data_IF_334330358318
#
_entry.id   IF_334330358318
#
_cell.length_a   1.000
_cell.length_b   1.000
_cell.length_c   1.000
_cell.angle_alpha   90.00
_cell.angle_beta   90.00
_cell.angle_gamma   90.00
#
_symmetry.space_group_name_H-M   'P 1'
#
loop_
_entity.id
_entity.type
_entity.pdbx_description
1 polymer ?
#
# COMPACT_ATOMS: atom_id res chain seq x y z
N UNK A 1 9.22 -9.66 -21.40
CA UNK A 1 10.09 -9.59 -21.28
C UNK A 1 11.89 -9.54 -21.16
N UNK A 2 12.03 -10.89 -21.52
CA UNK A 2 13.45 -11.36 -22.04
C UNK A 2 14.16 -11.11 -23.38
N UNK A 3 12.68 -10.86 -23.90
CA UNK A 3 13.68 -10.37 -25.33
C UNK A 3 14.22 -8.82 -25.91
N UNK A 4 13.97 -8.03 -25.04
CA UNK A 4 14.81 -6.69 -24.59
C UNK A 4 16.53 -6.88 -24.68
N UNK A 5 16.40 -7.65 -23.94
CA UNK A 5 18.16 -7.75 -23.22
C UNK A 5 19.09 -8.62 -23.98
N UNK A 6 18.40 -9.15 -25.00
CA UNK A 6 19.61 -9.93 -26.20
C UNK A 6 19.95 -8.90 -27.03
N UNK A 7 19.44 -7.39 -27.21
CA UNK A 7 19.65 -6.79 -28.62
C UNK A 7 20.59 -5.39 -28.02
N UNK A 8 20.27 -5.31 -26.72
CA UNK A 8 21.62 -3.96 -26.30
C UNK A 8 20.19 -3.04 -26.51
N UNK A 9 18.98 -3.33 -26.82
CA UNK A 9 18.17 -2.31 -27.14
C UNK A 9 17.52 -2.13 -25.20
N UNK A 10 17.27 -1.21 -25.07
CA UNK A 10 16.41 -1.11 -23.64
C UNK A 10 15.12 -0.97 -24.07
N UNK A 11 14.34 -1.69 -23.28
CA UNK A 11 12.76 -1.87 -23.24
C UNK A 11 12.22 -0.29 -22.93
N UNK A 12 10.56 -0.27 -23.04
CA UNK A 12 9.83 0.39 -22.68
C UNK A 12 10.31 1.03 -21.10
N UNK A 13 10.51 2.26 -20.69
CA UNK A 13 10.96 2.27 -19.50
C UNK A 13 10.56 3.71 -19.50
N UNK A 14 9.91 4.04 -17.91
CA UNK A 14 10.18 5.30 -17.66
C UNK A 14 11.54 6.76 -17.95
N UNK A 15 12.43 5.80 -17.37
CA UNK A 15 14.11 6.29 -17.50
C UNK A 15 14.38 6.59 -19.27
N UNK A 16 13.76 5.77 -19.83
CA UNK A 16 13.86 6.01 -21.84
C UNK A 16 13.07 6.72 -22.28
N UNK A 17 11.17 6.89 -21.70
CA UNK A 17 10.43 7.96 -22.02
C UNK A 17 10.67 9.36 -21.43
N UNK A 18 12.10 9.75 -20.70
CA UNK A 18 12.56 10.65 -20.14
C UNK A 18 13.59 11.25 -21.12
N UNK A 19 14.26 10.81 -21.20
CA UNK A 19 15.36 10.69 -22.41
C UNK A 19 15.15 11.05 -23.17
N UNK A 20 14.46 10.16 -24.45
CA UNK A 20 13.45 10.55 -25.67
C UNK A 20 12.43 11.58 -25.44
N UNK A 21 12.10 12.32 -24.96
CA UNK A 21 10.97 12.62 -24.57
C UNK A 21 11.56 14.25 -24.04
N UNK A 22 12.13 15.21 -25.11
CA UNK A 22 12.93 16.48 -25.32
C UNK A 22 12.17 17.68 -24.23
N UNK A 23 10.49 17.49 -23.93
CA UNK A 23 9.99 18.60 -23.26
C UNK A 23 10.07 18.68 -22.19
N UNK A 24 10.44 18.57 -21.58
CA UNK A 24 10.45 18.52 -20.03
C UNK A 24 11.81 19.44 -19.60
N UNK A 25 12.93 20.15 -20.36
CA UNK A 25 13.88 21.26 -20.18
C UNK A 25 14.89 20.25 -18.52
N UNK A 26 14.67 19.28 -18.53
CA UNK A 26 15.42 18.67 -17.52
C UNK A 26 16.96 18.43 -18.42
N UNK A 27 17.74 18.96 -17.59
CA UNK A 27 19.56 18.29 -17.66
C UNK A 27 19.58 17.04 -17.10
N UNK A 28 20.52 16.55 -17.80
CA UNK A 28 21.29 14.90 -17.17
C UNK A 28 20.86 14.72 -15.67
N UNK A 29 21.60 15.78 -15.22
CA UNK A 29 21.52 15.53 -13.59
C UNK A 29 20.48 15.36 -13.25
N UNK A 30 19.41 16.98 -13.57
CA UNK A 30 18.01 16.09 -12.92
C UNK A 30 17.00 14.89 -13.23
N UNK A 31 17.36 14.62 -14.61
CA UNK A 31 16.74 13.50 -14.78
C UNK A 31 17.47 12.35 -14.11
N UNK A 32 18.75 12.10 -14.04
CA UNK A 32 19.04 11.38 -13.38
C UNK A 32 18.66 11.04 -11.55
N UNK A 33 18.11 12.27 -10.97
CA UNK A 33 17.97 12.56 -9.72
C UNK A 33 16.87 12.11 -9.55
N UNK A 34 15.82 12.61 -10.22
CA UNK A 34 14.28 11.86 -10.60
C UNK A 34 14.36 10.54 -10.89
N UNK A 35 14.80 9.59 -12.14
CA UNK A 35 15.17 8.29 -11.64
C UNK A 35 15.02 7.42 -10.59
N UNK A 36 16.64 8.05 -9.59
CA UNK A 36 16.87 7.38 -8.70
C UNK A 36 15.39 7.56 -7.50
N UNK A 37 15.23 8.86 -7.84
CA UNK A 37 13.79 9.32 -6.46
C UNK A 37 13.05 8.20 -6.96
N UNK A 38 12.44 8.18 -7.78
CA UNK A 38 10.93 6.98 -8.36
C UNK A 38 11.76 5.90 -7.94
N UNK A 39 12.97 5.40 -8.05
CA UNK A 39 13.32 3.86 -7.81
C UNK A 39 13.29 3.74 -5.92
N UNK A 40 13.99 4.47 -5.52
CA UNK A 40 14.03 4.51 -3.93
C UNK A 40 12.72 4.89 -3.44
N UNK A 41 11.94 5.84 -3.60
CA UNK A 41 10.64 5.90 -3.53
C UNK A 41 9.26 5.25 -3.39
N UNK A 42 9.29 3.96 -4.74
CA UNK A 42 9.12 2.94 -4.88
C UNK A 42 8.99 1.89 -4.00
N UNK A 43 10.21 1.40 -4.15
CA UNK A 43 10.77 -0.67 -3.12
C UNK A 43 10.18 -0.33 -2.56
N UNK A 44 10.59 0.60 -1.47
CA UNK A 44 10.42 0.71 0.29
C UNK A 44 9.62 0.46 0.94
N UNK A 45 8.52 1.68 0.36
CA UNK A 45 7.25 1.99 0.35
C UNK A 45 6.54 1.02 0.50
N UNK A 46 6.61 0.59 -0.80
CA UNK A 46 5.63 -0.51 -1.22
C UNK A 46 5.65 -2.32 -0.50
N UNK A 47 7.21 -2.29 -0.20
CA UNK A 47 7.73 -3.54 0.53
C UNK A 47 6.72 -3.29 2.18
N UNK A 48 7.00 -2.43 2.62
CA UNK A 48 6.90 -1.95 3.68
C UNK A 48 4.96 -1.93 4.23
N UNK A 49 4.06 -1.69 3.26
CA UNK A 49 2.66 -1.01 3.09
C UNK A 49 1.95 -3.20 2.81
N UNK A 50 3.02 -4.12 1.97
CA UNK A 50 2.85 -5.23 1.78
C UNK A 50 2.90 -6.12 3.20
N UNK A 51 4.36 -5.88 4.00
CA UNK A 51 4.57 -6.53 5.14
C UNK A 51 3.26 -5.74 6.23
N UNK A 52 3.28 -4.94 6.30
CA UNK A 52 1.75 -4.59 7.21
C UNK A 52 0.73 -5.01 6.83
N UNK A 53 0.24 -5.43 5.98
CA UNK A 53 -1.10 -6.03 5.48
C UNK A 53 -0.86 -7.47 5.25
N UNK A 54 0.46 -8.46 5.41
CA UNK A 54 0.88 -9.68 6.03
C UNK A 54 0.57 -9.52 7.46
N UNK A 55 0.94 -8.66 8.23
CA UNK A 55 1.12 -8.69 9.67
C UNK A 55 -0.61 -8.77 10.38
N UNK A 56 -1.24 -7.71 9.64
CA UNK A 56 -2.82 -7.47 9.71
C UNK A 56 -3.30 -9.23 9.15
N UNK A 57 -3.42 -9.33 8.31
CA UNK A 57 -3.79 -10.65 7.76
C UNK A 57 -3.53 -11.80 8.73
N UNK A 58 -2.56 -12.12 9.25
CA UNK A 58 -1.78 -13.09 10.36
C UNK A 58 -2.37 -12.61 11.25
N UNK A 59 -2.74 -11.44 12.21
CA UNK A 59 -3.36 -11.08 13.38
C UNK A 59 -4.96 -10.90 13.29
N UNK A 60 -5.72 -10.60 12.08
CA UNK A 60 -7.09 -10.77 11.52
C UNK A 60 -7.56 -11.82 10.56
N UNK A 61 -7.65 -13.24 11.63
CA UNK A 61 -7.61 -13.92 10.36
C UNK A 61 -8.97 -13.87 10.15
N UNK A 62 -10.18 -12.93 10.09
CA UNK A 62 -11.28 -13.09 10.45
C UNK A 62 -11.79 -11.95 9.29
N UNK A 63 -11.01 -10.72 9.30
CA UNK A 63 -10.89 -10.09 8.36
C UNK A 63 -10.37 -10.11 6.63
N UNK A 64 -9.12 -11.24 6.89
CA UNK A 64 -8.66 -12.20 6.09
C UNK A 64 -9.64 -12.71 5.18
N UNK A 65 -10.58 -13.75 5.89
CA UNK A 65 -11.38 -14.61 5.63
C UNK A 65 -12.47 -13.63 4.75
N UNK A 66 -12.90 -12.44 5.11
CA UNK A 66 -13.48 -12.21 4.03
C UNK A 66 -13.31 -11.68 2.27
N UNK A 67 -12.00 -11.83 2.70
CA UNK A 67 -11.55 -10.94 1.45
C UNK A 67 -11.36 -12.43 0.51
N UNK A 68 -11.42 -13.18 1.35
CA UNK A 68 -11.00 -14.69 0.54
C UNK A 68 -12.58 -14.99 0.04
N UNK A 69 -13.21 -15.05 0.62
CA UNK A 69 -14.57 -15.29 0.59
C UNK A 69 -15.27 -14.73 -1.02
N UNK A 70 -15.09 -13.09 -0.95
CA UNK A 70 -14.95 -12.30 -2.20
C UNK A 70 -14.25 -12.67 -2.91
N UNK A 71 -13.26 -13.05 -2.81
CA UNK A 71 -12.01 -13.98 -4.46
C UNK A 71 -13.01 -14.98 -4.45
N UNK A 72 -13.30 -15.92 -3.91
CA UNK A 72 -13.68 -17.52 -4.33
C UNK A 72 -15.22 -17.05 -5.33
N UNK A 73 -15.72 -15.92 -4.82
CA UNK A 73 -17.24 -15.59 -5.39
C UNK A 73 -16.81 -14.75 -6.81
N UNK A 74 -15.69 -14.27 -6.73
CA UNK A 74 -15.62 -12.75 -8.04
C UNK A 74 -14.79 -13.43 -9.26
N UNK A 75 -13.58 -14.94 -8.62
CA UNK A 75 -12.77 -14.96 -9.28
C UNK A 75 -12.08 -16.85 -9.61
N UNK A 76 -12.95 -17.27 -8.07
CA UNK A 76 -13.27 -18.81 -8.30
C UNK A 76 -11.59 -19.01 -8.29
N UNK A 77 -11.54 -20.44 -8.24
CA UNK A 77 -10.04 -21.06 -8.48
C UNK A 77 -9.71 -21.31 -9.77
N UNK A 78 -10.37 -21.94 -10.51
CA UNK A 78 -9.59 -22.19 -11.93
C UNK A 78 -8.68 -21.54 -12.93
N UNK A 79 -8.67 -19.84 -12.43
CA UNK A 79 -7.80 -18.91 -13.17
C UNK A 79 -6.51 -18.73 -12.01
N UNK A 80 -5.63 -17.52 -12.45
CA UNK A 80 -5.18 -16.51 -11.62
C UNK A 80 -5.74 -14.88 -11.09
N UNK A 81 -5.79 -14.50 -10.51
CA UNK A 81 -6.17 -12.77 -10.57
C UNK A 81 -5.66 -12.34 -11.75
N UNK A 82 -6.46 -11.01 -12.21
CA UNK A 82 -6.02 -10.02 -12.89
C UNK A 82 -6.26 -9.19 -12.47
N UNK A 83 -5.25 -8.10 -12.51
CA UNK A 83 -5.78 -6.34 -12.62
C UNK A 83 -7.45 -6.27 -12.69
N UNK A 84 -8.36 -6.31 -13.50
CA UNK A 84 -9.29 -6.66 -13.94
C UNK A 84 -10.53 -6.84 -13.05
N UNK A 85 -9.78 -7.93 -12.26
CA UNK A 85 -10.58 -8.22 -10.81
C UNK A 85 -10.08 -7.66 -10.21
N UNK A 86 -9.18 -6.59 -9.82
CA UNK A 86 -9.28 -6.19 -8.53
C UNK A 86 -9.93 -5.01 -8.12
N UNK A 87 -10.47 -4.51 -9.52
CA UNK A 87 -11.46 -3.16 -9.59
C UNK A 87 -12.94 -3.73 -8.84
N UNK A 88 -13.29 -4.98 -9.08
CA UNK A 88 -14.24 -5.68 -8.25
C UNK A 88 -14.41 -5.88 -6.48
N UNK A 89 -12.86 -5.75 -6.35
CA UNK A 89 -13.27 -6.74 -4.73
C UNK A 89 -12.38 -5.74 -3.29
N UNK A 90 -14.35 -4.92 -3.66
CA UNK A 90 -14.13 -4.06 -2.00
C UNK A 90 -13.46 -4.45 -1.18
N UNK A 91 -13.86 -6.00 -0.35
CA UNK A 91 -12.92 -6.51 0.62
C UNK A 91 -11.94 -5.93 0.65
N UNK A 92 -10.93 -6.50 -0.50
CA UNK A 92 -9.72 -6.34 -0.61
C UNK A 92 -9.35 -5.14 -0.94
N UNK A 93 -9.95 -3.93 -1.47
CA UNK A 93 -9.84 -2.53 -1.01
C UNK A 93 -10.06 -2.00 0.65
N UNK A 94 -10.90 -2.46 1.19
CA UNK A 94 -11.35 -2.16 2.43
C UNK A 94 -9.86 -2.78 3.22
N UNK A 95 -9.72 -3.75 3.36
CA UNK A 95 -8.66 -4.58 3.95
C UNK A 95 -7.10 -3.64 3.58
N UNK A 96 -6.55 -3.13 2.84
CA UNK A 96 -5.58 -2.36 2.07
C UNK A 96 -5.58 -0.98 3.01
N UNK A 97 -7.04 -0.37 2.70
CA UNK A 97 -7.20 1.13 3.46
C UNK A 97 -7.16 1.05 4.70
N UNK A 98 -8.00 -0.19 5.55
CA UNK A 98 -7.51 -0.41 6.97
C UNK A 98 -5.99 -0.68 7.14
N UNK A 99 -5.01 -1.21 6.71
CA UNK A 99 -3.59 -2.53 7.08
C UNK A 99 -3.05 -0.63 6.85
N UNK A 100 -3.36 0.56 6.14
CA UNK A 100 -2.39 1.72 6.14
C UNK A 100 -3.31 2.81 7.00
N UNK A 101 -4.32 2.33 7.43
CA UNK A 101 -5.21 3.23 8.50
C UNK A 101 -4.37 3.33 10.18
N UNK A 102 -4.08 1.58 10.53
CA UNK A 102 -4.12 0.81 11.18
C UNK A 102 -2.39 1.13 11.60
N UNK A 103 -1.62 0.99 10.55
CA UNK A 103 0.12 1.11 10.92
C UNK A 103 0.48 2.05 9.46
N UNK A 104 0.21 3.23 9.39
CA UNK A 104 0.97 4.11 8.50
C UNK A 104 2.23 3.70 8.02
N UNK A 105 2.36 3.30 6.82
CA UNK A 105 3.60 3.55 6.05
C UNK A 105 4.77 4.65 6.53
N UNK A 106 4.11 5.76 6.65
CA UNK A 106 5.38 7.13 7.16
C UNK A 106 4.58 7.64 8.14
N UNK A 107 4.06 7.31 9.58
CA UNK A 107 3.83 7.75 10.51
C UNK A 107 3.85 9.31 10.44
N UNK A 108 4.96 9.46 10.71
CA UNK A 108 5.08 10.95 10.84
C UNK A 108 4.87 12.19 9.94
N UNK A 109 4.48 11.59 8.65
CA UNK A 109 4.64 11.87 7.00
C UNK A 109 5.69 12.86 7.10
N UNK A 110 5.94 13.47 5.73
CA UNK A 110 7.19 14.00 5.37
C UNK A 110 7.19 15.63 5.66
N UNK A 111 8.32 16.40 6.45
CA UNK A 111 8.19 17.36 6.40
C UNK A 111 7.65 18.67 5.62
N UNK A 112 6.82 19.59 5.88
CA UNK A 112 6.48 20.91 4.90
C UNK A 112 7.20 22.24 5.54
N UNK A 113 7.55 22.94 4.57
CA UNK A 113 7.91 24.13 5.57
C UNK A 113 7.11 25.49 4.76
N UNK A 114 6.91 26.12 5.84
CA UNK A 114 5.50 27.59 5.31
C UNK A 114 6.53 28.76 4.97
N UNK A 115 5.70 29.19 3.67
CA UNK A 115 6.41 29.78 2.50
C UNK A 115 6.37 31.25 3.23
N UNK A 116 5.40 31.61 3.91
CA UNK A 116 4.82 32.87 4.31
C UNK A 116 4.04 32.67 5.73
N UNK A 117 3.44 33.32 6.51
CA UNK A 117 3.19 33.87 7.60
C UNK A 117 1.14 32.79 7.55
N UNK A 118 1.31 31.90 8.55
CA UNK A 118 -0.32 31.45 8.31
C UNK A 118 -0.72 31.19 9.77
N UNK A 119 -1.91 31.61 9.48
CA UNK A 119 -2.81 32.05 10.85
C UNK A 119 -3.68 30.58 10.77
N UNK A 120 -3.57 29.56 11.78
CA UNK A 120 -4.24 28.39 11.52
C UNK A 120 -4.95 27.76 13.37
N UNK A 121 -6.23 28.14 13.17
CA UNK A 121 -6.83 27.79 14.45
C UNK A 121 -6.46 28.72 15.60
N UNK A 122 -6.61 30.39 15.14
CA UNK A 122 -5.86 31.03 16.05
C UNK A 122 -4.36 31.19 16.27
N UNK A 123 -3.92 30.45 16.20
CA UNK A 123 -2.13 30.60 16.02
C UNK A 123 -1.75 30.76 14.74
N UNK A 124 -0.79 32.03 15.01
CA UNK A 124 0.58 32.14 14.44
C UNK A 124 1.43 31.26 13.83
N UNK A 125 1.82 30.78 12.78
CA UNK A 125 2.86 30.16 12.73
C UNK A 125 3.41 30.51 11.41
N UNK A 126 4.79 31.06 11.56
CA UNK A 126 5.83 32.38 10.76
C UNK A 126 6.01 31.45 9.93
N UNK A 127 6.43 32.23 8.67
CA UNK A 127 7.36 31.62 7.20
C UNK A 127 8.43 31.33 7.88
N UNK A 128 8.98 29.77 7.26
CA UNK A 128 10.30 29.26 7.64
C UNK A 128 9.81 28.13 8.45
N UNK A 129 8.62 27.88 9.32
CA UNK A 129 8.45 26.99 10.00
C UNK A 129 8.09 25.48 9.33
N UNK A 130 8.70 24.31 9.95
CA UNK A 130 8.81 23.09 9.48
C UNK A 130 7.85 22.53 9.93
N UNK A 131 6.50 22.28 9.33
CA UNK A 131 5.02 21.61 9.79
C UNK A 131 5.15 19.96 9.23
N UNK A 132 4.56 19.36 9.92
CA UNK A 132 4.51 17.92 9.93
C UNK A 132 2.99 17.46 9.56
N UNK A 133 2.49 16.42 8.90
CA UNK A 133 1.10 16.16 8.77
C UNK A 133 1.10 14.59 9.61
N UNK A 134 1.11 14.83 10.94
CA UNK A 134 1.30 13.08 11.23
C UNK A 134 -0.10 12.23 10.96
N UNK A 135 0.62 11.42 10.55
CA UNK A 135 -0.53 10.53 9.96
C UNK A 135 -0.89 9.59 10.57
N UNK A 136 0.02 9.00 11.56
CA UNK A 136 -0.41 8.12 12.85
C UNK A 136 -1.54 9.12 13.87
N UNK A 137 -1.14 10.22 14.55
CA UNK A 137 -2.30 11.23 14.67
C UNK A 137 -3.60 11.41 14.52
N UNK A 138 -3.60 11.42 13.03
CA UNK A 138 -4.69 11.44 12.00
C UNK A 138 -5.79 10.12 12.06
N UNK A 139 -4.60 8.83 12.07
CA UNK A 139 -5.06 7.72 11.53
C UNK A 139 -5.84 7.20 12.87
N UNK A 140 -5.31 7.78 14.13
CA UNK A 140 -5.85 7.77 15.57
C UNK A 140 -7.35 7.88 16.25
N UNK A 141 -7.53 9.26 15.40
CA UNK A 141 -8.37 10.38 15.77
C UNK A 141 -9.27 9.90 16.03
N UNK A 142 -9.93 9.26 17.19
CA UNK A 142 -11.05 8.74 17.49
C UNK A 142 -12.78 9.31 17.01
N UNK A 143 -12.53 10.85 16.78
CA UNK A 143 -13.58 11.24 16.14
C UNK A 143 -13.94 11.00 14.67
N UNK A 144 -12.68 10.77 13.67
CA UNK A 144 -12.38 10.35 12.45
C UNK A 144 -12.52 8.65 12.34
N UNK A 145 -11.99 7.95 13.21
CA UNK A 145 -11.62 6.57 13.02
C UNK A 145 -12.38 6.22 14.13
N UNK A 146 -13.49 5.52 15.02
CA UNK A 146 -13.71 5.22 16.41
C UNK A 146 -13.00 4.22 16.56
N UNK A 147 -12.68 3.55 17.80
CA UNK A 147 -11.84 2.53 18.02
C UNK A 147 -10.48 1.98 16.60
N UNK A 148 -9.64 3.04 16.92
CA UNK A 148 -8.68 3.40 15.89
C UNK A 148 -7.57 2.12 15.89
N UNK A 149 -7.91 1.25 17.73
CA UNK A 149 -6.08 0.45 17.67
C UNK A 149 -7.29 -1.09 16.91
N UNK A 150 -8.43 -1.31 16.57
CA UNK A 150 -9.24 -2.00 16.52
C UNK A 150 -9.02 -2.57 14.63
N UNK A 151 -8.51 -3.33 13.85
CA UNK A 151 -8.70 -3.17 12.78
C UNK A 151 -9.86 -3.88 12.29
N UNK A 152 -10.68 -2.70 11.95
CA UNK A 152 -11.73 -3.29 11.06
C UNK A 152 -11.65 -3.07 9.56
N UNK A 153 -11.22 -3.64 8.63
CA UNK A 153 -11.77 -3.40 7.12
C UNK A 153 -13.28 -2.79 7.27
N UNK A 154 -14.37 -3.38 7.83
CA UNK A 154 -15.77 -2.81 7.46
C UNK A 154 -15.91 -1.22 8.16
N UNK A 155 -15.31 -0.81 8.63
CA UNK A 155 -15.41 1.26 8.46
C UNK A 155 -14.88 1.61 7.12
N UNK A 156 -14.44 0.86 6.17
CA UNK A 156 -14.35 1.46 4.27
C UNK A 156 -15.26 0.57 3.95
N UNK A 157 -16.44 0.21 4.20
CA UNK A 157 -17.70 -0.98 3.59
C UNK A 157 -18.69 -0.04 3.75
N UNK A 158 -19.04 0.53 2.72
CA UNK A 158 -20.68 0.80 3.01
C UNK A 158 -21.90 -0.01 2.95
N UNK A 159 -23.22 -0.04 3.83
CA UNK A 159 -24.13 -1.21 3.50
C UNK A 159 -24.39 -1.93 2.60
N UNK A 160 -24.51 -0.91 1.07
CA UNK A 160 -24.24 -1.70 -0.46
C UNK A 160 -23.40 -2.64 -0.62
N UNK A 161 -22.23 -2.46 -0.05
CA UNK A 161 -21.36 -3.12 -0.26
C UNK A 161 -19.93 -2.41 -1.34
N UNK A 162 -19.83 -0.90 -1.34
CA UNK A 162 -18.63 -0.30 -1.97
C UNK A 162 -18.03 0.63 -0.99
N UNK A 163 -17.02 0.90 -1.42
CA UNK A 163 -16.01 1.77 -0.81
C UNK A 163 -16.67 3.20 0.26
N UNK A 164 -16.73 3.18 1.26
CA UNK A 164 -16.98 4.80 1.92
C UNK A 164 -16.47 6.08 1.31
N UNK A 165 -16.84 7.05 0.71
CA UNK A 165 -16.17 8.22 -0.12
C UNK A 165 -15.92 9.18 1.19
N UNK A 166 -17.17 8.94 2.27
CA UNK A 166 -16.58 9.87 3.04
C UNK A 166 -15.80 10.33 4.31
N UNK A 167 -15.29 8.34 4.38
CA UNK A 167 -13.98 7.93 5.09
C UNK A 167 -13.16 8.55 4.59
N UNK A 168 -11.70 9.36 5.16
CA UNK A 168 -10.57 9.60 4.35
C UNK A 168 -9.46 9.66 4.98
N UNK A 169 -8.33 8.95 4.38
CA UNK A 169 -7.32 8.45 5.36
C UNK A 169 -6.52 9.18 4.13
N UNK A 170 -5.32 9.67 4.91
CA UNK A 170 -4.01 10.68 3.55
C UNK A 170 -3.03 9.52 3.59
N UNK A 171 -3.07 8.45 3.70
CA UNK A 171 -1.53 7.39 3.30
C UNK A 171 -0.70 8.01 2.82
N UNK A 172 -1.30 8.79 1.65
CA UNK A 172 -0.15 9.26 0.62
C UNK A 172 0.26 10.77 0.30
N UNK A 173 -0.51 11.61 1.61
CA UNK A 173 -0.75 12.40 2.38
C UNK A 173 -1.97 13.34 1.20
N UNK A 174 -1.57 14.75 1.31
CA UNK A 174 -2.54 15.77 0.45
C UNK A 174 -1.65 16.55 0.02
N UNK A 175 -2.98 17.65 -0.84
CA UNK A 175 -2.65 18.85 -1.59
C UNK A 175 -1.93 18.92 -2.43
N UNK A 176 -0.75 19.83 -2.44
CA UNK A 176 0.44 20.06 -3.91
C UNK A 176 1.08 18.91 -3.73
N UNK A 177 1.65 18.69 -2.22
CA UNK A 177 2.88 17.17 -2.36
C UNK A 177 2.08 16.05 -1.77
N UNK A 178 0.83 15.66 -2.63
CA UNK A 178 0.34 14.43 -2.52
C UNK A 178 1.03 13.77 -3.61
N UNK A 179 1.49 12.26 -2.57
CA UNK A 179 2.44 11.19 -3.66
C UNK A 179 1.70 11.23 -4.87
N UNK A 180 3.01 11.61 -5.82
CA UNK A 180 2.79 10.75 -7.48
C UNK A 180 2.38 9.68 -7.66
N UNK A 181 3.43 8.64 -6.88
CA UNK A 181 3.30 7.05 -7.00
C UNK A 181 2.21 6.58 -6.57
N UNK A 182 0.67 7.01 -5.84
CA UNK A 182 0.09 6.70 -5.16
C UNK A 182 -0.75 5.46 -6.06
N UNK A 183 -0.91 5.60 -7.28
CA UNK A 183 -1.74 4.89 -8.07
C UNK A 183 -1.33 3.46 -7.90
N UNK A 184 0.38 3.60 -8.67
CA UNK A 184 0.84 2.48 -8.83
C UNK A 184 1.66 1.69 -7.48
N UNK A 185 1.32 2.63 -6.54
CA UNK A 185 1.40 1.62 -5.34
C UNK A 185 0.46 0.97 -4.71
N UNK A 186 -0.94 1.73 -4.51
CA UNK A 186 -2.15 0.83 -4.52
C UNK A 186 -1.75 -0.14 -5.18
N UNK A 187 -1.74 0.06 -6.47
CA UNK A 187 -2.07 -1.55 -7.66
C UNK A 187 -1.03 -2.51 -7.28
N UNK A 188 -0.17 -1.78 -6.81
CA UNK A 188 1.41 -2.82 -6.70
C UNK A 188 0.86 -3.24 -5.50
N UNK A 189 0.32 -2.84 -4.11
CA UNK A 189 0.19 -3.47 -2.91
C UNK A 189 -1.39 -4.34 -3.35
N UNK A 190 -2.38 -4.19 -4.02
CA UNK A 190 -3.51 -4.46 -3.96
C UNK A 190 -3.16 -6.20 -5.01
N UNK A 191 -2.65 -5.87 -6.26
CA UNK A 191 -2.56 -6.90 -7.14
C UNK A 191 -1.45 -8.17 -6.09
N UNK A 192 -0.53 -7.52 -5.24
CA UNK A 192 0.26 -8.52 -4.57
C UNK A 192 -1.40 -9.15 -3.19
N UNK A 193 -1.71 -8.72 -2.73
CA UNK A 193 -2.79 -8.89 -1.89
C UNK A 193 -3.20 -10.05 -2.47
N UNK A 194 -4.00 -9.95 -3.93
CA UNK A 194 -4.86 -10.67 -4.17
C UNK A 194 -4.85 -11.88 -4.38
N UNK A 195 -2.91 -12.02 -5.01
CA UNK A 195 -2.48 -13.21 -5.10
C UNK A 195 -1.97 -14.15 -4.16
N UNK A 196 -1.54 -13.35 -2.30
CA UNK A 196 -1.50 -13.81 -1.60
C UNK A 196 -2.56 -14.49 -0.58
N UNK A 197 -3.68 -14.29 -1.07
CA UNK A 197 -4.77 -14.49 -0.34
C UNK A 197 -5.92 -15.45 -1.44
N UNK A 198 -5.30 -15.37 -2.62
CA UNK A 198 -6.25 -16.12 -3.38
C UNK A 198 -5.29 -17.60 -3.72
N UNK A 199 -4.26 -17.42 -3.17
CA UNK A 199 -3.24 -18.85 -2.52
C UNK A 199 -2.99 -19.46 -1.71
N UNK A 200 -3.31 -18.51 -0.53
CA UNK A 200 -2.50 -18.68 1.08
C UNK A 200 -3.95 -18.12 1.47
N UNK A 201 -3.78 -18.82 2.97
CA UNK A 201 -3.98 -18.49 4.65
C UNK A 201 -2.98 -17.88 4.91
N UNK A 202 -2.79 -17.04 5.26
CA UNK A 202 -1.80 -16.01 6.33
C UNK A 202 -2.40 -16.52 7.95
N UNK A 203 -1.42 -16.96 8.65
CA UNK A 203 -1.54 -17.30 9.87
C UNK A 203 -0.46 -16.83 11.01
N UNK A 204 -0.77 -16.48 12.29
CA UNK A 204 -0.18 -16.39 13.12
C UNK A 204 0.66 -17.50 13.73
N UNK A 205 1.63 -17.89 14.16
CA UNK A 205 2.42 -19.09 14.80
C UNK A 205 1.76 -19.64 16.19
N UNK A 206 1.18 -20.21 16.28
CA UNK A 206 0.67 -20.77 17.83
C UNK A 206 2.20 -20.46 18.93
N UNK A 207 3.33 -20.36 18.87
CA UNK A 207 4.51 -20.51 19.79
C UNK A 207 4.97 -19.44 19.64
N UNK A 208 5.00 -18.59 18.52
CA UNK A 208 5.49 -17.23 18.25
C UNK A 208 4.65 -16.01 17.74
N UNK A 209 3.94 -15.81 18.69
CA UNK A 209 2.90 -14.72 18.60
C UNK A 209 3.11 -13.36 18.62
N UNK A 210 2.91 -12.78 17.35
CA UNK A 210 3.56 -11.59 16.75
C UNK A 210 2.84 -10.27 17.57
N UNK A 211 4.06 -9.59 17.87
CA UNK A 211 4.43 -7.94 18.53
C UNK A 211 3.37 -6.81 17.51
N UNK A 212 2.13 -6.97 17.63
CA UNK A 212 1.66 -5.65 16.20
C UNK A 212 2.23 -4.22 16.69
N UNK A 213 2.67 -4.13 17.55
CA UNK A 213 3.88 -2.51 17.99
C UNK A 213 5.07 -2.98 18.31
N UNK A 214 6.13 -3.54 17.64
CA UNK A 214 7.51 -3.98 17.11
C UNK A 214 7.34 -3.25 15.68
N UNK A 215 7.93 -2.11 15.41
CA UNK A 215 7.91 -1.32 13.95
C UNK A 215 9.22 -0.69 14.23
N UNK A 216 10.02 -0.31 13.25
CA UNK A 216 11.28 0.23 13.18
C UNK A 216 11.31 1.93 13.43
N UNK A 217 12.24 2.21 14.40
CA UNK A 217 11.98 3.90 14.07
C UNK A 217 12.25 4.66 12.93
N UNK A 218 11.75 4.46 11.75
CA UNK A 218 12.41 5.30 10.58
C UNK A 218 11.69 5.98 10.08
N UNK A 219 11.60 6.94 9.05
CA UNK A 219 10.82 7.64 8.30
C UNK A 219 9.88 6.74 8.18
N UNK A 220 10.33 5.16 7.42
CA UNK A 220 9.33 4.41 6.86
C UNK A 220 9.45 3.52 7.84
N UNK A 221 8.00 2.54 8.51
CA UNK A 221 8.29 2.08 9.44
C UNK A 221 7.79 0.65 9.23
N UNK A 222 8.69 0.31 8.94
CA UNK A 222 8.57 -1.51 8.76
C UNK A 222 8.32 -1.84 9.80
N UNK A 223 7.56 -3.08 10.08
CA UNK A 223 6.99 -4.25 11.44
C UNK A 223 8.53 -4.70 11.43
N UNK A 224 9.34 -4.80 12.77
CA UNK A 224 10.45 -5.49 13.10
C UNK A 224 10.07 -6.89 12.69
N UNK A 225 11.46 -7.92 12.11
CA UNK A 225 11.42 -9.52 11.89
C UNK A 225 10.42 -10.23 12.74
N UNK A 226 9.56 -10.72 11.94
CA UNK A 226 8.22 -11.38 12.50
C UNK A 226 8.38 -12.49 11.62
N UNK A 227 7.22 -13.68 12.06
CA UNK A 227 6.94 -15.07 11.66
C UNK A 227 5.89 -15.32 11.47
N UNK A 228 4.99 -15.43 10.23
CA UNK A 228 3.94 -15.73 9.80
C UNK A 228 3.76 -17.76 8.87
N UNK A 229 2.92 -18.37 9.44
CA UNK A 229 2.58 -19.47 8.14
C UNK A 229 1.68 -18.82 7.44
N UNK A 230 2.36 -19.21 5.99
CA UNK A 230 1.05 -19.44 4.88
C UNK A 230 0.89 -20.89 4.60
N UNK A 231 -0.27 -21.12 4.40
CA UNK A 231 -1.15 -22.42 4.31
C UNK A 231 -1.57 -22.39 2.96
N UNK A 232 -1.29 -23.21 2.02
CA UNK A 232 -1.96 -23.26 0.87
C UNK A 232 -3.22 -23.38 0.91
N UNK A 233 -4.30 -22.79 -0.12
CA UNK A 233 -5.81 -22.97 0.25
C UNK A 233 -5.91 -23.97 -1.39
N UNK A 234 -5.23 -23.95 -2.04
CA UNK A 234 -5.44 -25.25 -2.98
C UNK A 234 -4.33 -25.73 -2.85
N UNK A 235 -4.31 -27.10 -3.76
CA UNK A 235 -2.80 -27.99 -4.30
C UNK A 235 -1.78 -26.94 -4.98
N UNK A 236 -0.88 -27.40 -4.90
CA UNK A 236 0.43 -26.59 -5.69
C UNK A 236 0.29 -26.92 -6.89
N UNK A 237 -0.01 -28.22 -7.60
CA UNK A 237 -0.42 -28.79 -8.86
C UNK A 237 -1.43 -27.49 -9.32
N UNK A 238 -2.36 -27.73 -8.73
CA UNK A 238 -3.63 -26.71 -8.97
C UNK A 238 -3.33 -25.53 -9.03
N UNK A 239 -2.58 -24.81 -8.43
CA UNK A 239 -1.83 -23.34 -8.23
C UNK A 239 -0.86 -23.21 -9.85
N UNK A 240 0.09 -24.54 -9.70
CA UNK A 240 0.88 -23.86 -11.24
C UNK A 240 0.41 -24.46 -12.30
N UNK A 241 -1.32 -24.80 -12.43
CA UNK A 241 -2.10 -25.46 -13.22
C UNK A 241 -2.56 -23.59 -13.68
N UNK A 242 -3.15 -23.14 -12.90
CA UNK A 242 -4.62 -22.09 -12.91
C UNK A 242 -2.81 -20.87 -13.07
N UNK A 243 -1.98 -21.06 -12.35
CA UNK A 243 -1.01 -19.54 -13.04
C UNK A 243 -0.48 -19.96 -14.33
N UNK A 244 -0.32 -20.71 -14.88
CA UNK A 244 0.10 -21.71 -16.22
C UNK A 244 -0.70 -20.97 -17.37
N UNK A 245 -1.83 -20.32 -16.96
CA UNK A 245 -2.84 -20.16 -18.27
C UNK A 245 -3.08 -18.58 -18.11
N UNK A 246 -2.21 -18.07 -17.57
CA UNK A 246 -2.43 -16.40 -17.24
C UNK A 246 -1.18 -15.84 -18.15
#
# INVERSE_FOLDING_TARGET
SYLFQASGIAGPSFMRTLLEQHGHQLSKIEMSFLGGTLFGATTDNISAAITAAILAAACHPEAQARVQEQLDAVIGRERAPSFEDVQHLTELHAFMHESLCWRPVVPLGFPRRTTRDIIWKGFRIPAGTTVYGCHWAISHDATAFPDPETFDPQRWVEPCGQIRPDLKSFPFGSGRRVCPGQYLASDSVLITLVYLFWAFRILEPKDAPIDRWAFEENVIAHPQPFLVVFSPRLDVGHLEEAMGQS
#
